data_IF_314248099927
#
_entry.id   IF_314248099927
#
_cell.length_a   1.000
_cell.length_b   1.000
_cell.length_c   1.000
_cell.angle_alpha   90.00
_cell.angle_beta   90.00
_cell.angle_gamma   90.00
#
_symmetry.space_group_name_H-M   'P 1'
#
loop_
_entity.id
_entity.type
_entity.pdbx_description
1 polymer ?
#
# COMPACT_ATOMS: atom_id res chain seq x y z
N UNK A 1 19.42 15.10 44.91
CA UNK A 1 21.16 15.09 44.91
C UNK A 1 21.27 13.53 44.84
N UNK A 2 21.44 12.65 44.09
CA UNK A 2 21.53 10.96 44.43
C UNK A 2 23.33 11.12 44.68
N UNK A 3 23.12 10.42 46.44
CA UNK A 3 24.04 10.41 47.24
C UNK A 3 25.16 8.84 46.32
N UNK A 4 25.66 9.15 45.58
CA UNK A 4 27.33 8.01 45.34
C UNK A 4 28.25 8.40 45.84
N UNK A 5 28.14 8.50 47.17
CA UNK A 5 29.76 8.51 48.10
C UNK A 5 29.90 6.73 48.27
N UNK A 6 30.41 6.31 47.66
CA UNK A 6 30.56 4.61 47.81
C UNK A 6 31.99 5.03 49.11
N UNK A 7 31.72 4.22 50.05
CA UNK A 7 33.12 4.07 50.67
C UNK A 7 34.31 2.96 50.43
N UNK A 8 35.52 3.83 50.33
CA UNK A 8 36.25 2.95 49.82
C UNK A 8 36.69 2.50 50.91
N UNK A 9 36.85 0.88 51.23
CA UNK A 9 36.83 0.12 52.47
C UNK A 9 37.28 -1.65 52.65
N UNK A 10 38.50 -1.52 51.71
CA UNK A 10 39.32 -2.74 52.05
C UNK A 10 40.85 -1.83 51.80
N UNK A 11 41.54 -1.85 52.44
CA UNK A 11 43.14 -1.64 52.81
C UNK A 11 43.50 -2.73 51.26
N UNK A 12 44.21 -2.33 50.36
CA UNK A 12 44.60 -3.33 49.37
C UNK A 12 45.90 -3.89 49.72
N UNK A 13 45.25 -5.18 50.44
CA UNK A 13 47.05 -5.76 50.98
C UNK A 13 48.31 -6.01 50.50
N UNK A 14 49.15 -6.21 50.97
CA UNK A 14 50.95 -5.61 50.74
C UNK A 14 50.84 -7.24 49.61
N UNK A 15 49.90 -8.22 49.19
CA UNK A 15 49.97 -9.03 48.05
C UNK A 15 49.09 -9.17 46.89
N UNK A 16 49.06 -7.70 47.00
CA UNK A 16 48.09 -7.31 45.38
C UNK A 16 49.12 -7.17 44.60
N UNK A 17 49.73 -8.27 43.58
CA UNK A 17 50.56 -7.89 42.49
C UNK A 17 50.13 -6.94 41.50
N UNK A 18 50.82 -5.68 40.94
CA UNK A 18 50.73 -4.57 40.55
C UNK A 18 50.43 -5.63 39.15
N UNK A 19 48.59 -5.28 39.06
CA UNK A 19 48.17 -5.90 37.51
C UNK A 19 48.44 -4.96 36.37
N UNK A 20 49.79 -6.12 35.78
CA UNK A 20 50.38 -5.06 34.39
C UNK A 20 49.72 -6.16 33.29
N UNK A 21 49.07 -5.18 32.67
CA UNK A 21 48.47 -5.29 31.00
C UNK A 21 49.63 -5.41 30.17
N UNK A 22 50.07 -6.35 29.33
CA UNK A 22 50.59 -6.80 28.82
C UNK A 22 50.33 -6.27 27.59
N UNK A 23 51.62 -6.03 27.10
CA UNK A 23 51.80 -4.39 25.70
C UNK A 23 50.42 -4.70 24.75
N UNK A 24 50.50 -6.32 24.31
CA UNK A 24 49.31 -6.51 23.45
C UNK A 24 48.05 -6.46 23.87
N UNK A 25 47.78 -6.61 25.16
CA UNK A 25 46.71 -6.18 25.75
C UNK A 25 46.09 -4.67 25.66
N UNK A 26 47.07 -4.04 26.14
CA UNK A 26 46.86 -2.46 26.10
C UNK A 26 46.90 -2.02 24.41
N UNK A 27 47.71 -2.62 23.46
CA UNK A 27 47.64 -2.35 21.56
C UNK A 27 46.21 -3.03 21.54
N UNK A 28 45.44 -4.15 22.01
CA UNK A 28 44.15 -4.32 21.55
C UNK A 28 42.96 -3.61 22.13
N UNK A 29 43.21 -3.24 23.66
CA UNK A 29 42.03 -2.46 23.92
C UNK A 29 42.39 -0.61 23.25
N UNK A 30 43.22 -0.17 22.86
CA UNK A 30 43.73 0.99 22.22
C UNK A 30 42.94 0.80 20.79
N UNK A 31 43.30 -0.36 19.69
CA UNK A 31 42.35 -0.89 18.64
C UNK A 31 41.33 -0.69 18.82
N UNK A 32 40.47 -1.33 20.27
CA UNK A 32 39.09 -1.37 20.32
C UNK A 32 38.27 -0.38 20.51
N UNK A 33 39.20 0.85 21.34
CA UNK A 33 38.42 1.94 21.36
C UNK A 33 38.35 2.96 20.40
N UNK A 34 39.25 3.05 19.15
CA UNK A 34 39.31 3.35 18.13
C UNK A 34 38.25 3.21 17.56
N UNK A 35 38.05 1.86 16.94
CA UNK A 35 37.22 1.24 16.52
C UNK A 35 35.87 1.92 17.19
N UNK A 36 35.21 1.44 18.46
CA UNK A 36 34.39 1.70 18.99
C UNK A 36 33.59 3.64 18.88
N UNK A 37 35.30 4.57 18.88
CA UNK A 37 34.37 5.98 18.51
C UNK A 37 34.66 6.25 17.14
N UNK A 38 35.52 5.35 15.85
CA UNK A 38 35.28 5.79 14.78
C UNK A 38 34.19 5.08 13.58
N UNK A 39 33.82 3.65 13.99
CA UNK A 39 32.51 2.85 13.58
C UNK A 39 31.16 3.72 13.50
N UNK A 40 30.99 4.37 14.38
CA UNK A 40 29.33 4.80 14.87
C UNK A 40 29.25 6.96 13.82
N UNK A 41 31.06 6.77 13.96
CA UNK A 41 31.18 8.50 13.05
C UNK A 41 31.18 8.31 11.63
N UNK A 42 31.43 6.97 10.69
CA UNK A 42 31.33 6.78 9.65
C UNK A 42 30.45 7.28 8.86
N UNK A 43 28.77 7.50 9.21
CA UNK A 43 28.27 7.90 8.68
C UNK A 43 28.32 9.33 7.77
N UNK A 44 29.58 10.03 8.22
CA UNK A 44 29.45 11.60 8.08
C UNK A 44 30.37 11.51 6.64
N UNK A 45 30.85 10.08 6.49
CA UNK A 45 31.89 9.92 5.00
C UNK A 45 31.25 9.41 4.03
N UNK A 46 29.64 9.28 4.31
CA UNK A 46 28.44 8.53 3.31
C UNK A 46 27.98 10.04 3.34
N UNK A 47 27.66 10.01 1.48
CA UNK A 47 26.93 11.23 0.94
C UNK A 47 25.44 10.82 1.50
N UNK A 48 24.89 12.13 1.30
CA UNK A 48 23.12 11.82 1.73
C UNK A 48 23.21 12.00 3.53
N UNK A 49 21.37 11.54 3.52
CA UNK A 49 20.55 12.15 4.82
C UNK A 49 20.79 10.34 5.52
N UNK A 50 21.46 10.36 5.99
CA UNK A 50 21.65 8.72 6.60
C UNK A 50 20.15 8.15 7.25
N UNK A 51 19.20 9.23 7.41
CA UNK A 51 17.90 9.03 8.51
C UNK A 51 17.03 8.28 7.55
N UNK A 52 16.91 8.83 5.68
CA UNK A 52 16.19 7.85 4.84
C UNK A 52 17.05 7.25 3.74
N UNK A 53 18.37 7.67 3.41
CA UNK A 53 19.29 6.19 3.03
C UNK A 53 19.56 5.06 3.86
N UNK A 54 19.42 5.26 5.22
CA UNK A 54 19.59 3.94 6.11
C UNK A 54 21.36 3.91 6.26
N UNK A 55 22.08 4.23 5.84
CA UNK A 55 23.08 4.03 4.89
C UNK A 55 24.40 4.68 6.09
N UNK A 56 25.19 3.39 6.79
CA UNK A 56 25.61 3.85 7.80
C UNK A 56 24.91 3.98 9.30
N UNK A 57 23.62 4.16 9.46
CA UNK A 57 22.80 4.24 10.42
C UNK A 57 22.97 3.71 11.74
N UNK A 58 23.00 2.30 11.26
CA UNK A 58 23.03 1.28 12.18
C UNK A 58 24.33 1.84 12.73
N UNK A 59 24.11 1.44 14.39
CA UNK A 59 25.78 2.06 14.85
C UNK A 59 26.03 3.42 15.53
N UNK A 60 25.25 4.14 14.62
CA UNK A 60 25.33 5.54 14.64
C UNK A 60 25.34 6.07 15.81
N UNK A 61 25.90 6.94 16.46
CA UNK A 61 25.46 7.99 17.53
C UNK A 61 24.15 8.82 17.41
N UNK A 62 23.44 8.54 17.25
CA UNK A 62 22.31 9.10 16.70
C UNK A 62 21.30 8.73 17.91
N UNK A 63 20.09 9.58 18.35
CA UNK A 63 19.13 9.66 19.29
C UNK A 63 17.87 9.10 18.51
N UNK A 64 17.18 8.05 18.60
CA UNK A 64 15.67 7.74 18.11
C UNK A 64 14.79 8.88 18.33
N UNK A 65 14.85 10.05 17.48
CA UNK A 65 14.10 10.81 17.54
C UNK A 65 13.44 11.48 16.55
N UNK A 66 13.64 10.55 15.44
CA UNK A 66 12.99 10.59 13.98
C UNK A 66 11.21 9.79 14.09
N UNK A 67 10.37 10.93 13.34
CA UNK A 67 9.02 10.11 13.14
C UNK A 67 9.23 9.77 11.23
N UNK A 68 8.56 8.68 11.13
CA UNK A 68 9.11 8.17 9.99
C UNK A 68 7.39 7.98 9.51
N UNK A 69 7.00 8.35 8.38
CA UNK A 69 5.75 7.85 8.05
C UNK A 69 6.30 7.36 6.35
N UNK A 70 5.82 6.33 6.27
CA UNK A 70 6.08 5.48 4.51
C UNK A 70 4.62 5.04 4.10
N UNK A 71 4.27 5.08 2.49
CA UNK A 71 3.43 4.37 1.61
C UNK A 71 3.78 2.84 1.93
N UNK A 72 2.80 1.68 1.96
CA UNK A 72 2.80 0.37 1.60
C UNK A 72 3.83 0.48 -0.06
N UNK A 73 5.06 -0.29 0.54
CA UNK A 73 5.67 -0.91 -0.48
C UNK A 73 4.83 -1.42 -1.79
N UNK A 74 5.02 -1.10 -3.45
CA UNK A 74 4.47 -1.99 -4.06
C UNK A 74 5.90 -2.63 -4.57
N UNK A 75 5.14 -3.31 -4.95
CA UNK A 75 6.50 -4.70 -5.30
C UNK A 75 6.12 -5.55 -6.50
N UNK A 76 7.05 -5.04 -8.00
CA UNK A 76 6.48 -4.92 -8.98
C UNK A 76 8.24 -6.73 -9.80
N UNK A 77 7.51 -7.67 -10.38
CA UNK A 77 8.37 -8.36 -11.21
C UNK A 77 8.35 -8.43 -12.20
N UNK A 78 9.73 -8.71 -13.20
CA UNK A 78 9.36 -8.84 -14.67
C UNK A 78 9.99 -9.76 -14.94
N UNK A 79 9.38 -10.72 -15.26
CA UNK A 79 9.60 -11.72 -16.00
C UNK A 79 9.78 -12.08 -17.51
N UNK A 80 10.81 -12.20 -18.26
CA UNK A 80 10.58 -11.79 -19.87
C UNK A 80 10.09 -12.91 -20.43
N UNK A 81 9.71 -14.04 -19.86
CA UNK A 81 8.58 -15.13 -20.38
C UNK A 81 7.06 -14.33 -20.38
N UNK A 82 6.76 -13.84 -18.94
CA UNK A 82 5.56 -13.40 -19.11
C UNK A 82 5.24 -12.15 -19.68
N UNK A 83 6.18 -10.97 -19.55
CA UNK A 83 6.37 -9.98 -19.89
C UNK A 83 7.51 -9.65 -20.77
N UNK A 84 7.61 -9.94 -22.10
CA UNK A 84 8.89 -9.98 -22.84
C UNK A 84 8.75 -8.36 -23.73
N UNK A 85 10.17 -7.86 -23.53
CA UNK A 85 10.56 -6.65 -23.48
C UNK A 85 9.87 -5.84 -25.15
N UNK A 86 9.73 -7.01 -26.14
CA UNK A 86 9.01 -6.76 -27.87
C UNK A 86 7.83 -6.55 -27.62
N UNK A 87 6.90 -6.47 -26.53
CA UNK A 87 5.67 -6.99 -26.02
C UNK A 87 4.71 -5.15 -26.22
N UNK A 88 3.75 -5.37 -26.68
CA UNK A 88 2.87 -4.35 -26.97
C UNK A 88 2.28 -3.26 -25.37
N UNK A 89 1.61 -2.27 -25.48
CA UNK A 89 0.95 -1.08 -24.24
C UNK A 89 -0.48 -2.04 -23.90
N UNK A 90 -0.46 -2.33 -22.36
CA UNK A 90 -1.55 -2.56 -21.71
C UNK A 90 -1.38 -4.25 -21.42
N UNK A 91 -3.01 -4.47 -21.08
CA UNK A 91 -3.06 -6.19 -21.28
C UNK A 91 -2.41 -7.22 -21.91
N UNK A 92 -2.07 -6.27 -22.86
CA UNK A 92 -1.67 -7.12 -24.14
C UNK A 92 -0.37 -7.39 -24.36
N UNK A 93 0.16 -6.96 -23.46
CA UNK A 93 1.84 -6.89 -23.15
C UNK A 93 1.91 -8.42 -22.38
N UNK A 94 1.40 -8.70 -21.75
CA UNK A 94 0.74 -9.85 -20.67
C UNK A 94 1.20 -11.12 -21.64
N UNK A 95 1.84 -12.28 -22.16
CA UNK A 95 1.97 -13.73 -22.18
C UNK A 95 0.79 -14.45 -21.37
N UNK A 96 -0.63 -14.25 -21.32
CA UNK A 96 -1.72 -15.08 -20.54
C UNK A 96 -1.58 -16.66 -20.51
N UNK A 97 -1.08 -17.13 -21.76
CA UNK A 97 -0.86 -18.89 -21.53
C UNK A 97 0.33 -18.36 -20.29
N UNK A 98 1.72 -18.31 -20.24
CA UNK A 98 2.74 -18.19 -19.58
C UNK A 98 2.33 -18.01 -18.32
N UNK A 99 1.35 -17.28 -18.38
CA UNK A 99 0.76 -16.71 -16.71
C UNK A 99 0.04 -18.00 -16.12
N UNK A 100 0.90 -17.79 -14.76
CA UNK A 100 0.14 -19.33 -13.60
C UNK A 100 -0.78 -18.50 -12.70
N UNK A 101 -1.36 -17.82 -12.56
CA UNK A 101 -2.41 -17.29 -11.57
C UNK A 101 -3.90 -16.89 -12.36
N UNK A 102 -4.30 -16.31 -11.52
CA UNK A 102 -6.20 -16.21 -11.83
C UNK A 102 -6.02 -15.50 -13.14
N UNK A 103 -6.82 -15.34 -14.41
CA UNK A 103 -7.09 -14.50 -15.50
C UNK A 103 -7.93 -13.50 -15.29
N UNK A 104 -6.97 -12.54 -13.99
CA UNK A 104 -8.11 -11.18 -13.68
C UNK A 104 -7.23 -9.89 -13.75
N UNK A 105 -7.34 -8.75 -13.98
CA UNK A 105 -6.71 -7.57 -13.92
C UNK A 105 -7.29 -6.74 -13.12
N UNK A 106 -6.49 -6.29 -12.06
CA UNK A 106 -7.04 -5.52 -11.20
C UNK A 106 -6.74 -4.37 -11.60
N UNK A 107 -7.86 -3.30 -11.53
CA UNK A 107 -7.99 -1.95 -12.13
C UNK A 107 -7.73 -1.14 -10.19
N UNK A 108 -6.84 -0.35 -9.99
CA UNK A 108 -6.61 0.39 -8.51
C UNK A 108 -7.39 2.04 -9.40
N UNK A 109 -8.24 2.30 -8.49
CA UNK A 109 -9.38 3.67 -8.52
C UNK A 109 -8.69 4.32 -8.00
N UNK A 110 -8.60 5.81 -8.14
CA UNK A 110 -8.11 7.10 -7.15
C UNK A 110 -9.29 7.32 -6.52
N UNK A 111 -9.19 7.19 -5.11
CA UNK A 111 -10.43 7.38 -4.23
C UNK A 111 -11.27 8.39 -4.67
N UNK A 112 -12.74 8.58 -4.06
CA UNK A 112 -13.57 9.32 -4.92
C UNK A 112 -13.92 9.82 -6.01
N UNK A 113 -12.46 9.56 -7.12
CA UNK A 113 -12.49 9.95 -8.30
C UNK A 113 -12.27 9.19 -9.43
N UNK A 114 -14.04 8.05 -9.43
CA UNK A 114 -14.18 7.06 -10.15
C UNK A 114 -15.39 7.54 -11.30
N UNK A 115 -14.70 7.75 -12.79
CA UNK A 115 -15.45 8.03 -13.69
C UNK A 115 -16.32 7.28 -14.05
N UNK A 116 -17.77 6.86 -13.47
CA UNK A 116 -18.19 5.83 -13.87
C UNK A 116 -18.63 6.14 -15.49
N UNK A 117 -18.65 6.74 -16.30
CA UNK A 117 -18.80 6.42 -17.51
C UNK A 117 -17.97 5.97 -18.43
N UNK A 118 -16.59 5.78 -18.33
CA UNK A 118 -15.31 5.56 -18.72
C UNK A 118 -15.51 3.41 -18.40
N UNK A 119 -16.15 3.07 -17.59
CA UNK A 119 -16.75 2.11 -16.60
C UNK A 119 -17.62 1.22 -17.75
N UNK A 120 -17.35 -0.31 -18.18
CA UNK A 120 -18.05 -1.18 -18.91
C UNK A 120 -19.80 -1.06 -18.10
N UNK A 121 -20.79 -1.80 -19.25
CA UNK A 121 -21.79 -1.76 -18.47
C UNK A 121 -22.19 -2.70 -17.30
N UNK A 122 -21.66 -3.81 -17.35
CA UNK A 122 -20.75 -4.78 -16.39
C UNK A 122 -19.78 -4.56 -15.75
N UNK A 123 -19.74 -4.49 -14.91
CA UNK A 123 -18.11 -4.30 -13.87
C UNK A 123 -18.20 -5.35 -12.76
N UNK A 124 -17.05 -5.77 -12.18
CA UNK A 124 -16.95 -5.87 -10.81
C UNK A 124 -16.09 -5.04 -10.79
N UNK A 125 -16.73 -5.06 -9.44
CA UNK A 125 -16.12 -3.97 -8.02
C UNK A 125 -15.61 -4.89 -6.67
N UNK A 126 -14.31 -4.52 -6.81
CA UNK A 126 -14.07 -4.81 -4.96
C UNK A 126 -13.79 -4.51 -4.16
N UNK A 127 -14.77 -4.51 -2.67
CA UNK A 127 -14.53 -4.04 -1.71
C UNK A 127 -14.22 -4.89 -0.55
N UNK A 128 -13.17 -4.38 0.59
CA UNK A 128 -12.57 -4.96 1.51
C UNK A 128 -13.76 -5.86 2.11
N UNK A 129 -14.81 -4.66 2.24
CA UNK A 129 -16.39 -5.51 3.33
C UNK A 129 -17.49 -6.41 2.57
N UNK A 130 -17.27 -6.43 1.88
CA UNK A 130 -18.34 -7.27 0.57
C UNK A 130 -18.04 -8.34 -0.43
N UNK A 131 -16.42 -8.06 -0.99
CA UNK A 131 -15.74 -8.76 -1.67
C UNK A 131 -16.22 -8.29 -2.97
N UNK A 132 -16.24 -9.40 -3.91
CA UNK A 132 -16.03 -9.42 -5.08
C UNK A 132 -17.82 -9.06 -5.46
N UNK A 133 -18.50 -8.03 -6.42
CA UNK A 133 -19.66 -7.29 -6.57
C UNK A 133 -19.79 -7.23 -8.25
N UNK A 134 -20.64 -7.71 -8.50
CA UNK A 134 -21.42 -7.61 -10.27
C UNK A 134 -22.24 -6.43 -9.88
N UNK A 135 -21.78 -5.35 -11.24
CA UNK A 135 -22.89 -4.33 -11.01
C UNK A 135 -23.00 -4.32 -12.51
N UNK A 136 -24.49 -3.35 -12.49
CA UNK A 136 -25.16 -3.35 -13.78
C UNK A 136 -24.80 -1.22 -13.71
N UNK A 137 -23.65 -0.72 -14.44
CA UNK A 137 -23.49 0.63 -14.54
C UNK A 137 -24.46 1.26 -15.59
N UNK A 138 -25.38 1.79 -14.52
CA UNK A 138 -26.16 3.03 -16.00
C UNK A 138 -25.75 3.70 -15.79
N UNK A 139 -24.75 4.64 -15.43
CA UNK A 139 -23.61 5.54 -16.23
C UNK A 139 -22.67 5.56 -17.05
N UNK A 140 -22.44 4.08 -17.11
CA UNK A 140 -21.61 3.61 -18.06
C UNK A 140 -21.70 4.67 -19.90
N UNK A 141 -21.16 5.20 -20.48
CA UNK A 141 -21.36 5.77 -21.73
C UNK A 141 -22.37 4.81 -23.16
N UNK A 142 -22.02 3.19 -22.39
CA UNK A 142 -22.46 2.59 -23.40
C UNK A 142 -23.77 2.35 -23.26
N UNK A 143 -24.75 2.91 -22.25
CA UNK A 143 -25.95 3.11 -21.64
C UNK A 143 -26.92 3.98 -22.23
N UNK A 144 -27.65 3.96 -22.97
CA UNK A 144 -28.18 4.73 -23.33
C UNK A 144 -29.68 4.94 -22.77
N UNK A 145 -30.57 3.76 -22.41
CA UNK A 145 -31.50 3.99 -21.36
C UNK A 145 -31.32 3.33 -19.74
N UNK A 146 -31.45 4.61 -19.10
CA UNK A 146 -31.03 4.24 -17.94
C UNK A 146 -32.02 3.87 -16.63
N UNK A 147 -33.16 3.43 -17.27
CA UNK A 147 -34.09 3.29 -16.47
C UNK A 147 -34.24 1.63 -15.91
N UNK A 148 -34.68 1.91 -14.75
CA UNK A 148 -34.19 0.44 -13.78
C UNK A 148 -34.65 -0.31 -14.54
N UNK A 149 -36.29 -0.63 -15.08
CA UNK A 149 -36.95 -1.47 -16.31
C UNK A 149 -36.21 -2.04 -16.71
N UNK A 150 -35.45 -0.91 -18.27
CA UNK A 150 -34.71 -1.29 -19.20
C UNK A 150 -33.18 -1.34 -18.77
N UNK A 151 -32.43 -1.52 -18.15
CA UNK A 151 -31.62 -1.97 -17.46
C UNK A 151 -31.90 -3.61 -16.81
N UNK A 152 -32.92 -4.05 -16.06
CA UNK A 152 -33.31 -5.16 -16.05
C UNK A 152 -33.44 -6.25 -16.72
N UNK A 153 -34.07 -5.43 -18.05
CA UNK A 153 -34.21 -6.20 -19.31
C UNK A 153 -32.97 -6.48 -19.99
N UNK A 154 -32.45 -5.81 -19.94
CA UNK A 154 -30.86 -5.58 -21.02
C UNK A 154 -30.31 -6.49 -19.98
N UNK A 155 -29.71 -7.12 -18.60
CA UNK A 155 -29.60 -7.81 -17.79
C UNK A 155 -29.65 -9.26 -17.89
N UNK A 156 -31.08 -8.90 -18.09
CA UNK A 156 -31.54 -10.54 -18.49
C UNK A 156 -31.15 -10.96 -20.20
N UNK A 157 -30.92 -10.54 -21.04
CA UNK A 157 -30.55 -10.81 -22.35
C UNK A 157 -28.92 -10.83 -22.24
N UNK A 158 -28.43 -10.10 -21.46
CA UNK A 158 -27.12 -10.38 -21.39
C UNK A 158 -26.69 -11.23 -20.50
N UNK A 159 -27.42 -11.49 -19.52
CA UNK A 159 -27.12 -13.15 -18.50
C UNK A 159 -27.47 -14.49 -19.64
N UNK A 160 -28.81 -14.79 -20.23
CA UNK A 160 -29.36 -15.68 -20.90
C UNK A 160 -27.76 -15.69 -22.32
N UNK A 161 -27.41 -14.46 -22.74
CA UNK A 161 -26.49 -14.77 -23.92
C UNK A 161 -25.62 -15.60 -23.26
N UNK A 162 -24.82 -14.66 -22.09
CA UNK A 162 -23.12 -15.48 -21.51
C UNK A 162 -23.06 -16.50 -20.94
N UNK A 163 -24.38 -16.96 -20.80
CA UNK A 163 -24.86 -18.12 -19.22
C UNK A 163 -25.87 -19.04 -19.42
N UNK A 164 -26.76 -18.87 -20.61
CA UNK A 164 -27.77 -19.67 -20.61
C UNK A 164 -28.90 -19.49 -19.65
N UNK A 165 -29.07 -18.73 -18.76
CA UNK A 165 -29.79 -18.99 -17.29
C UNK A 165 -29.96 -17.05 -17.00
N UNK A 166 -30.61 -17.23 -16.17
CA UNK A 166 -31.12 -15.38 -15.60
C UNK A 166 -30.10 -15.24 -14.17
N UNK A 167 -29.50 -14.58 -14.12
CA UNK A 167 -28.94 -14.38 -12.39
C UNK A 167 -29.96 -14.52 -11.38
N UNK A 168 -29.60 -14.84 -10.36
CA UNK A 168 -30.61 -15.11 -8.89
C UNK A 168 -30.91 -14.02 -8.82
N UNK A 169 -30.93 -12.92 -8.51
CA UNK A 169 -31.59 -11.62 -8.38
C UNK A 169 -30.39 -10.46 -9.41
N UNK A 170 -31.52 -9.30 -9.01
CA UNK A 170 -31.00 -7.92 -9.57
C UNK A 170 -31.60 -7.22 -9.00
N UNK A 171 -30.64 -6.17 -7.96
CA UNK A 171 -31.61 -5.28 -6.82
C UNK A 171 -30.82 -4.00 -6.80
N UNK A 172 -31.67 -3.05 -7.07
CA UNK A 172 -31.38 -1.41 -6.73
C UNK A 172 -29.83 -0.91 -5.47
N UNK A 173 -28.79 -0.87 -5.90
CA UNK A 173 -27.92 -0.25 -4.69
C UNK A 173 -28.45 0.68 -3.99
N UNK A 174 -27.65 0.72 -2.78
CA UNK A 174 -28.63 1.29 -1.38
C UNK A 174 -27.66 2.43 -0.45
N UNK A 175 -27.77 3.34 0.01
CA UNK A 175 -27.21 4.02 0.58
C UNK A 175 -26.97 3.33 1.73
N UNK A 176 -25.41 3.44 2.15
CA UNK A 176 -24.85 3.11 3.35
C UNK A 176 -25.67 3.17 4.41
N UNK A 177 -25.81 4.61 4.68
CA UNK A 177 -26.72 5.43 5.71
C UNK A 177 -28.17 4.47 5.98
N UNK A 178 -28.75 3.96 5.05
CA UNK A 178 -29.87 3.56 4.90
C UNK A 178 -30.05 2.49 5.38
N UNK A 179 -28.68 1.50 5.02
CA UNK A 179 -28.44 0.26 5.30
C UNK A 179 -28.42 0.26 6.95
N UNK A 180 -27.27 1.17 7.51
CA UNK A 180 -27.26 1.66 9.30
C UNK A 180 -28.32 1.53 10.02
N UNK A 181 -29.32 2.71 9.09
CA UNK A 181 -30.54 3.10 9.64
C UNK A 181 -31.02 1.88 10.26
N UNK A 182 -31.63 1.21 9.20
CA UNK A 182 -32.29 -0.65 9.39
C UNK A 182 -31.46 -1.49 10.35
N UNK A 183 -30.05 -1.07 10.40
CA UNK A 183 -29.67 -2.35 11.45
C UNK A 183 -29.63 -1.57 12.48
N UNK A 184 -29.68 -0.18 12.92
CA UNK A 184 -30.10 0.17 14.22
C UNK A 184 -31.27 0.29 14.50
N UNK A 185 -32.50 -0.26 13.98
CA UNK A 185 -33.70 -0.47 14.16
C UNK A 185 -33.61 -1.63 14.59
N UNK A 186 -33.29 -2.66 13.96
CA UNK A 186 -33.44 -4.00 14.71
C UNK A 186 -32.65 -4.36 15.74
N UNK A 187 -31.46 -3.80 15.62
CA UNK A 187 -30.72 -3.92 17.16
C UNK A 187 -31.04 -3.14 18.01
N UNK A 188 -32.19 -2.02 17.93
CA UNK A 188 -32.78 -1.34 19.39
C UNK A 188 -33.71 -2.26 19.89
N UNK A 189 -34.28 -2.61 18.86
CA UNK A 189 -35.33 -3.91 19.16
C UNK A 189 -35.01 -4.86 20.09
N UNK A 190 -33.47 -4.89 20.35
CA UNK A 190 -32.83 -6.17 21.11
C UNK A 190 -31.81 -5.53 22.42
N UNK A 191 -32.11 -4.09 22.15
CA UNK A 191 -31.56 -3.47 23.21
C UNK A 191 -30.18 -2.78 22.98
N UNK A 192 -29.79 -2.70 21.93
CA UNK A 192 -28.79 -2.13 21.73
C UNK A 192 -28.58 -1.07 21.27
N UNK A 193 -27.92 0.08 21.78
CA UNK A 193 -27.76 1.61 20.97
C UNK A 193 -26.36 1.85 20.79
N UNK A 194 -26.61 2.79 19.67
CA UNK A 194 -25.21 3.23 19.55
C UNK A 194 -24.89 4.76 19.25
N UNK A 195 -23.82 5.21 19.74
CA UNK A 195 -23.65 6.80 20.07
C UNK A 195 -23.49 7.62 18.42
N UNK A 196 -22.79 7.04 17.43
CA UNK A 196 -22.08 7.44 15.85
C UNK A 196 -22.75 6.60 15.10
N UNK A 197 -22.97 6.65 13.59
CA UNK A 197 -22.86 5.70 12.64
C UNK A 197 -21.66 4.85 12.39
N UNK A 198 -20.41 5.19 12.95
CA UNK A 198 -19.66 4.59 12.92
C UNK A 198 -19.31 3.09 13.52
N UNK A 199 -19.71 3.50 14.90
CA UNK A 199 -19.69 2.52 15.65
C UNK A 199 -20.75 1.38 15.53
N UNK A 200 -22.24 1.95 14.60
CA UNK A 200 -23.05 1.49 13.95
C UNK A 200 -22.70 -0.01 13.11
N UNK A 201 -21.94 0.48 12.26
CA UNK A 201 -21.14 0.37 11.05
C UNK A 201 -19.63 -0.61 11.25
N UNK A 202 -19.07 -0.43 12.63
CA UNK A 202 -17.79 -1.36 13.07
C UNK A 202 -19.37 -2.59 13.92
N UNK A 203 -20.14 -2.47 14.42
CA UNK A 203 -20.53 -3.69 15.40
C UNK A 203 -21.26 -4.58 14.48
N UNK A 204 -22.19 -3.70 12.97
CA UNK A 204 -22.41 -4.07 11.97
C UNK A 204 -21.34 -5.54 11.62
N UNK A 205 -20.01 -4.94 11.60
CA UNK A 205 -19.26 -5.90 10.41
C UNK A 205 -18.45 -7.02 11.36
N UNK A 206 -18.45 -6.52 12.35
CA UNK A 206 -18.18 -7.78 13.44
C UNK A 206 -18.79 -8.61 13.69
N UNK A 207 -20.61 -8.61 13.87
CA UNK A 207 -21.14 -9.34 14.75
C UNK A 207 -22.11 -9.73 13.48
N UNK A 208 -22.20 -9.24 12.42
CA UNK A 208 -22.84 -10.01 10.96
C UNK A 208 -22.20 -9.65 9.95
N UNK A 209 -21.08 -9.20 9.67
CA UNK A 209 -20.66 -8.52 8.34
C UNK A 209 -19.35 -9.65 7.86
N UNK A 210 -18.60 -9.10 7.96
CA UNK A 210 -17.22 -10.28 7.07
C UNK A 210 -16.35 -10.60 7.99
N UNK A 211 -16.62 -10.33 9.10
CA UNK A 211 -16.17 -10.42 10.81
C UNK A 211 -16.33 -11.21 11.73
N UNK A 212 -18.06 -11.06 11.18
CA UNK A 212 -18.96 -11.95 12.53
C UNK A 212 -19.93 -13.45 11.43
N UNK A 213 -21.22 -13.80 11.78
CA UNK A 213 -21.52 -14.56 11.45
C UNK A 213 -21.98 -14.67 9.93
N UNK A 214 -21.56 -13.36 9.39
CA UNK A 214 -21.97 -13.01 7.79
C UNK A 214 -23.59 -12.97 7.65
N UNK A 215 -24.09 -12.94 8.31
CA UNK A 215 -25.86 -12.78 8.21
C UNK A 215 -26.53 -11.87 7.61
N UNK A 216 -25.66 -11.03 7.49
CA UNK A 216 -25.86 -9.45 6.71
C UNK A 216 -25.10 -8.83 5.49
N UNK A 217 -24.75 -10.79 5.14
CA UNK A 217 -23.37 -10.15 4.47
C UNK A 217 -24.44 -9.66 2.69
N UNK A 218 -25.63 -10.34 2.70
CA UNK A 218 -26.69 -10.41 1.28
C UNK A 218 -27.03 -8.73 1.08
N UNK A 219 -27.07 -8.06 2.98
CA UNK A 219 -27.71 -6.68 2.79
C UNK A 219 -26.59 -5.95 2.40
N UNK A 220 -25.44 -6.38 3.65
CA UNK A 220 -24.28 -5.47 2.82
C UNK A 220 -23.84 -5.12 1.62
N UNK A 221 -23.87 -5.87 0.67
CA UNK A 221 -23.28 -6.02 -0.94
C UNK A 221 -24.25 -5.40 -1.83
N UNK A 222 -25.51 -5.05 -1.16
CA UNK A 222 -26.20 -4.33 -2.01
C UNK A 222 -25.34 -2.75 -1.59
N UNK A 223 -24.98 -2.01 -0.81
CA UNK A 223 -24.72 -0.84 -0.60
C UNK A 223 -24.21 -0.37 -2.26
N UNK A 224 -24.09 0.80 -2.53
CA UNK A 224 -23.64 1.75 -3.44
C UNK A 224 -22.19 1.74 -3.59
N UNK A 225 -21.41 1.03 -4.53
CA UNK A 225 -20.24 0.93 -4.63
C UNK A 225 -19.41 1.66 -4.04
N UNK A 226 -18.20 1.08 -3.44
CA UNK A 226 -17.03 1.49 -2.68
C UNK A 226 -17.93 3.09 -1.53
N UNK A 227 -18.93 2.51 -0.98
CA UNK A 227 -19.91 3.75 -0.34
C UNK A 227 -19.13 3.74 1.18
N UNK A 228 -17.81 3.01 1.67
CA UNK A 228 -16.71 2.72 2.61
C UNK A 228 -15.98 3.96 2.39
N UNK A 229 -15.49 4.13 1.30
CA UNK A 229 -14.28 4.67 1.02
C UNK A 229 -14.36 5.86 0.20
N UNK A 230 -15.48 6.38 -0.56
CA UNK A 230 -15.61 7.32 -1.42
C UNK A 230 -16.34 8.39 -0.93
N UNK A 231 -16.11 9.63 -0.36
CA UNK A 231 -16.06 11.10 -0.51
C UNK A 231 -17.76 11.30 -0.55
N UNK A 232 -18.26 10.88 -2.17
CA UNK A 232 -19.57 11.26 -2.12
C UNK A 232 -19.66 9.97 -3.47
N UNK A 233 -20.50 8.47 -2.75
CA UNK A 233 -21.18 7.62 -3.43
C UNK A 233 -22.76 8.10 -4.57
N UNK A 234 -22.02 7.54 -5.92
CA UNK A 234 -23.29 7.90 -6.87
C UNK A 234 -24.74 7.32 -6.25
N UNK A 235 -25.03 7.51 -5.26
CA UNK A 235 -26.89 6.82 -4.93
C UNK A 235 -28.01 6.37 -5.84
N UNK A 236 -27.83 5.14 -5.38
CA UNK A 236 -29.01 4.27 -6.10
C UNK A 236 -29.11 4.50 -7.96
N UNK A 237 -27.70 4.44 -8.31
CA UNK A 237 -27.46 4.65 -9.84
C UNK A 237 -27.10 3.12 -10.32
N UNK A 238 -27.11 2.26 -9.59
CA UNK A 238 -26.17 1.04 -9.70
C UNK A 238 -27.59 -0.16 -9.59
N UNK A 239 -27.58 -1.22 -10.53
CA UNK A 239 -27.67 -2.78 -9.81
C UNK A 239 -26.88 -3.69 -10.22
N UNK A 240 -26.77 -3.94 -8.45
CA UNK A 240 -26.08 -4.99 -8.44
C UNK A 240 -27.00 -6.53 -8.82
N UNK A 241 -25.96 -6.88 -9.29
CA UNK A 241 -26.44 -8.76 -10.00
C UNK A 241 -25.71 -9.48 -8.82
N UNK A 242 -26.83 -10.51 -8.31
CA UNK A 242 -26.45 -11.90 -7.16
C UNK A 242 -26.43 -12.64 -8.38
N UNK A 243 -25.47 -13.74 -8.37
CA UNK A 243 -25.09 -15.33 -9.04
C UNK A 243 -24.34 -16.27 -8.41
N UNK A 244 -24.65 -16.64 -7.32
CA UNK A 244 -24.04 -18.01 -6.78
C UNK A 244 -23.30 -18.87 -7.42
N UNK A 245 -23.59 -18.88 -8.78
CA UNK A 245 -23.03 -20.12 -9.45
C UNK A 245 -21.32 -19.55 -10.51
N UNK A 246 -21.50 -17.96 -10.17
CA UNK A 246 -20.42 -17.49 -10.43
C UNK A 246 -19.28 -17.70 -9.04
N UNK A 247 -20.02 -17.06 -7.96
CA UNK A 247 -18.92 -17.35 -6.94
C UNK A 247 -18.28 -18.72 -6.56
N UNK A 248 -17.37 -18.19 -6.04
CA UNK A 248 -16.12 -19.70 -5.67
C UNK A 248 -16.67 -20.65 -4.37
N UNK A 249 -16.95 -21.83 -5.09
CA UNK A 249 -17.77 -22.80 -3.87
C UNK A 249 -17.07 -22.58 -2.51
N UNK A 250 -17.23 -22.28 -1.95
CA UNK A 250 -17.09 -22.53 -0.11
C UNK A 250 -16.23 -21.37 0.11
N UNK A 251 -15.96 -20.27 -0.67
CA UNK A 251 -15.31 -18.91 0.07
C UNK A 251 -15.75 -18.68 1.07
N UNK A 252 -14.51 -18.23 1.88
CA UNK A 252 -14.40 -17.55 3.13
C UNK A 252 -15.23 -16.06 3.34
N UNK A 253 -15.79 -15.51 4.02
CA UNK A 253 -15.72 -14.12 4.18
C UNK A 253 -15.02 -13.22 3.59
N UNK A 254 -14.74 -12.37 2.58
CA UNK A 254 -16.03 -11.92 1.31
C UNK A 254 -16.07 -12.73 0.61
N UNK A 255 -17.30 -13.01 -0.09
CA UNK A 255 -17.39 -13.67 -1.47
C UNK A 255 -16.61 -13.35 -2.37
N UNK A 256 -15.92 -14.52 -3.48
CA UNK A 256 -15.19 -13.92 -4.47
C UNK A 256 -15.63 -14.75 -5.67
N UNK A 257 -15.80 -14.39 -7.20
CA UNK A 257 -15.84 -14.40 -7.95
C UNK A 257 -15.17 -15.74 -8.56
N UNK A 258 -15.22 -16.90 -9.65
CA UNK A 258 -14.58 -17.52 -10.35
C UNK A 258 -14.18 -17.11 -11.30
N UNK A 259 -13.21 -16.79 -11.45
CA UNK A 259 -12.45 -16.12 -12.74
C UNK A 259 -12.73 -17.01 -13.58
N UNK A 260 -12.65 -18.46 -13.71
CA UNK A 260 -12.33 -19.47 -14.52
C UNK A 260 -13.98 -20.02 -15.09
N UNK A 261 -15.22 -19.51 -14.34
CA UNK A 261 -16.49 -18.91 -14.82
C UNK A 261 -16.68 -17.76 -15.50
N UNK A 262 -16.20 -16.96 -15.32
CA UNK A 262 -16.02 -15.74 -15.65
C UNK A 262 -16.65 -15.68 -17.23
N UNK A 263 -17.55 -14.67 -17.70
CA UNK A 263 -17.79 -14.79 -19.10
C UNK A 263 -17.70 -13.51 -19.69
N UNK A 264 -16.99 -12.68 -20.15
CA UNK A 264 -16.81 -11.00 -20.77
C UNK A 264 -16.75 -11.55 -22.40
N UNK A 265 -17.65 -10.70 -22.95
CA UNK A 265 -17.47 -10.94 -24.63
C UNK A 265 -16.80 -9.84 -24.94
N UNK A 266 -15.36 -10.14 -25.64
CA UNK A 266 -14.39 -8.53 -26.22
C UNK A 266 -13.55 -8.75 -27.34
N UNK A 267 -14.06 -8.03 -28.18
CA UNK A 267 -13.72 -8.79 -29.33
C UNK A 267 -11.32 -8.44 -29.21
N UNK A 268 -11.08 -8.30 -28.30
CA UNK A 268 -9.82 -7.89 -27.95
C UNK A 268 -8.93 -9.49 -27.82
N UNK A 269 -7.88 -9.28 -27.61
CA UNK A 269 -7.07 -10.74 -27.43
C UNK A 269 -7.37 -10.80 -25.76
N UNK A 270 -7.56 -9.54 -25.30
CA UNK A 270 -8.13 -10.06 -23.44
C UNK A 270 -9.37 -10.83 -23.07
N UNK A 271 -9.99 -10.54 -24.61
CA UNK A 271 -11.50 -11.82 -24.12
C UNK A 271 -11.52 -12.98 -23.18
N UNK A 272 -12.27 -13.02 -22.30
CA UNK A 272 -12.52 -13.82 -20.62
C UNK A 272 -11.93 -13.28 -19.67
N UNK A 273 -10.94 -12.61 -19.88
CA UNK A 273 -10.47 -11.97 -18.60
C UNK A 273 -11.28 -10.92 -18.01
N UNK A 274 -11.00 -11.64 -16.41
CA UNK A 274 -11.97 -10.53 -15.32
C UNK A 274 -11.23 -9.10 -15.24
N UNK A 275 -11.99 -8.22 -15.44
CA UNK A 275 -11.61 -7.29 -14.62
C UNK A 275 -12.11 -6.61 -13.85
N UNK A 276 -11.34 -6.27 -12.28
CA UNK A 276 -11.73 -6.27 -11.12
C UNK A 276 -11.43 -4.68 -10.69
N UNK A 277 -12.54 -3.36 -10.55
CA UNK A 277 -12.43 -2.05 -10.28
C UNK A 277 -12.34 -2.22 -8.80
N UNK A 278 -11.41 -1.40 -8.20
CA UNK A 278 -11.22 -1.37 -6.89
C UNK A 278 -10.43 0.06 -6.18
N UNK A 279 -10.95 1.05 -5.07
CA UNK A 279 -10.18 1.77 -4.49
C UNK A 279 -9.27 0.95 -3.77
N UNK A 280 -8.74 1.79 -3.08
CA UNK A 280 -7.32 1.30 -1.88
C UNK A 280 -8.02 0.58 -1.13
N UNK A 281 -7.22 -0.49 -1.20
CA UNK A 281 -7.27 -1.75 -0.17
C UNK A 281 -6.81 -1.66 1.17
N UNK A 282 -6.09 -0.33 0.93
CA UNK A 282 -4.70 -0.49 2.52
C UNK A 282 -3.93 -1.71 2.27
N UNK A 283 -3.74 -1.83 3.68
CA UNK A 283 -3.41 -3.33 4.72
C UNK A 283 -4.25 -4.43 4.12
N UNK A 284 -5.82 -4.65 4.27
CA UNK A 284 -6.86 -5.19 3.31
C UNK A 284 -6.17 -5.84 2.25
N UNK A 285 -5.55 -5.69 1.64
CA UNK A 285 -5.09 -6.18 0.03
C UNK A 285 -4.45 -7.47 0.05
N UNK A 286 -3.70 -8.11 1.73
CA UNK A 286 -3.27 -9.10 2.18
C UNK A 286 -4.43 -10.29 1.67
N UNK A 287 -5.20 -9.97 2.59
CA UNK A 287 -6.67 -10.49 2.22
C UNK A 287 -7.36 -11.05 1.00
N UNK A 288 -7.46 -9.90 0.16
CA UNK A 288 -8.22 -9.86 -0.67
C UNK A 288 -7.56 -10.20 -1.79
N UNK A 289 -6.29 -9.63 -2.03
CA UNK A 289 -5.59 -10.13 -3.79
C UNK A 289 -5.09 -11.38 -3.47
N UNK A 290 -4.33 -12.18 -4.74
CA UNK A 290 -3.31 -13.07 -4.59
C UNK A 290 -2.06 -12.78 -4.37
N UNK A 291 -1.16 -13.75 -3.81
CA UNK A 291 -0.16 -13.56 -3.26
C UNK A 291 0.68 -12.91 -4.74
N UNK A 292 0.28 -13.03 -5.85
CA UNK A 292 0.74 -12.25 -7.02
C UNK A 292 -0.42 -11.84 -8.23
N UNK A 293 -0.48 -10.77 -8.90
CA UNK A 293 -1.82 -10.34 -9.07
C UNK A 293 -1.19 -9.80 -10.49
N UNK A 294 -2.66 -9.74 -11.12
CA UNK A 294 -1.90 -8.46 -12.50
C UNK A 294 -2.83 -7.16 -12.30
N UNK A 295 -1.90 -5.95 -12.72
CA UNK A 295 -2.48 -4.58 -12.19
C UNK A 295 -2.53 -4.11 -13.38
N UNK A 296 -3.58 -3.02 -13.72
CA UNK A 296 -3.44 -1.96 -15.03
C UNK A 296 -4.10 -0.87 -14.16
N UNK A 297 -3.16 0.02 -14.50
CA UNK A 297 -3.83 1.47 -13.97
C UNK A 297 -3.48 2.41 -15.04
N UNK A 298 -4.20 3.43 -15.50
CA UNK A 298 -3.81 4.43 -16.64
C UNK A 298 -3.18 5.85 -15.94
N UNK A 299 -1.81 5.95 -16.08
CA UNK A 299 -1.05 7.11 -16.14
C UNK A 299 -1.46 8.13 -17.03
N UNK A 300 -0.66 9.46 -17.21
CA UNK A 300 -0.52 10.55 -18.04
C UNK A 300 0.13 10.12 -19.10
N UNK A 301 0.88 9.01 -19.08
CA UNK A 301 1.86 8.91 -20.00
C UNK A 301 1.18 7.39 -20.85
N UNK A 302 0.43 7.14 -20.57
CA UNK A 302 -0.31 5.68 -20.96
C UNK A 302 -0.68 4.96 -20.07
N UNK A 303 -1.23 3.72 -20.73
CA UNK A 303 -1.79 2.57 -19.61
C UNK A 303 -0.28 1.66 -18.90
N UNK A 304 -0.38 1.78 -17.83
CA UNK A 304 1.00 1.04 -17.06
C UNK A 304 0.24 -0.46 -16.57
N UNK A 305 1.03 -1.54 -16.86
CA UNK A 305 0.60 -2.71 -16.51
C UNK A 305 1.75 -3.89 -15.79
N UNK A 306 1.33 -4.14 -14.59
CA UNK A 306 2.39 -4.37 -13.52
C UNK A 306 1.74 -6.17 -12.83
N UNK A 307 3.11 -6.88 -13.15
CA UNK A 307 2.67 -8.02 -12.04
C UNK A 307 2.97 -7.57 -11.06
N UNK A 308 2.22 -7.60 -9.94
CA UNK A 308 2.21 -7.28 -8.46
C UNK A 308 2.47 -8.73 -7.57
N UNK A 309 3.66 -8.30 -6.64
CA UNK A 309 3.81 -9.12 -5.09
C UNK A 309 3.34 -8.59 -4.40
N UNK A 310 1.85 -9.28 -3.75
CA UNK A 310 1.22 -9.29 -2.49
C UNK A 310 1.91 -9.07 -0.91
N UNK A 311 2.90 -8.18 -0.45
CA UNK A 311 3.50 -8.22 0.61
C UNK A 311 2.62 -8.44 1.67
N UNK A 312 1.22 -8.12 1.78
CA UNK A 312 0.81 -8.76 3.36
C UNK A 312 -0.05 -10.03 2.83
N UNK A 313 0.64 -10.80 1.84
CA UNK A 313 -0.07 -12.10 1.71
C UNK A 313 1.29 -13.08 2.40
N UNK A 314 2.92 -12.17 3.00
CA UNK A 314 3.74 -12.66 3.37
C UNK A 314 3.85 -12.41 4.93
N UNK A 315 3.81 -11.12 5.31
CA UNK A 315 3.65 -10.19 6.25
C UNK A 315 2.59 -9.84 7.08
N UNK A 316 2.91 -9.34 8.38
CA UNK A 316 1.85 -8.95 8.63
C UNK A 316 2.17 -7.05 8.57
N UNK A 317 0.89 -6.20 8.89
CA UNK A 317 1.09 -5.00 8.69
C UNK A 317 2.48 -4.16 8.98
N UNK A 318 2.62 -4.55 10.52
CA UNK A 318 4.10 -4.05 11.09
C UNK A 318 5.38 -4.10 10.22
N UNK A 319 5.78 -5.69 10.09
CA UNK A 319 6.53 -5.88 9.55
C UNK A 319 6.35 -5.57 7.85
N UNK A 320 5.55 -5.30 7.22
CA UNK A 320 5.52 -4.73 5.91
C UNK A 320 5.56 -3.11 5.72
N UNK A 321 5.39 -2.41 6.95
CA UNK A 321 5.77 -0.95 7.19
C UNK A 321 7.48 -1.00 7.65
N UNK A 322 7.85 -1.90 8.04
CA UNK A 322 9.13 -1.73 8.48
C UNK A 322 9.93 -2.13 6.93
N UNK A 323 9.67 -2.89 6.20
CA UNK A 323 9.86 -3.40 4.81
C UNK A 323 9.92 -1.96 3.95
N UNK A 324 8.74 -0.86 4.14
CA UNK A 324 8.42 -0.17 3.37
C UNK A 324 9.64 0.97 3.60
N UNK A 325 9.83 1.18 4.56
CA UNK A 325 10.77 2.26 5.19
C UNK A 325 12.42 2.37 5.23
N UNK A 326 12.74 0.87 5.34
CA UNK A 326 14.28 0.52 5.26
C UNK A 326 14.89 -0.08 4.08
N UNK A 327 15.18 1.18 3.19
CA UNK A 327 15.80 0.34 2.15
C UNK A 327 16.53 -1.34 2.05
N UNK A 328 17.29 -1.53 3.06
CA UNK A 328 18.29 -2.47 3.17
C UNK A 328 17.20 -3.63 3.83
N UNK A 329 16.14 -3.39 4.18
CA UNK A 329 15.16 -4.41 4.71
C UNK A 329 14.23 -5.04 3.51
N UNK A 330 14.09 -3.91 3.20
CA UNK A 330 13.51 -4.09 1.36
C UNK A 330 14.23 -4.77 0.19
N UNK A 331 15.26 -4.48 -0.07
CA UNK A 331 16.15 -5.23 -0.38
C UNK A 331 16.17 -6.38 -0.19
N UNK A 332 16.80 -7.12 0.97
CA UNK A 332 16.71 -8.49 1.72
C UNK A 332 14.98 -8.94 1.49
N UNK A 333 14.16 -8.11 1.06
CA UNK A 333 12.65 -8.95 1.13
C UNK A 333 12.84 -9.63 -0.51
N UNK A 334 13.33 -8.08 -1.54
CA UNK A 334 13.32 -8.80 -2.83
C UNK A 334 13.92 -9.94 -3.70
N UNK A 335 15.12 -10.02 -2.55
CA UNK A 335 15.91 -11.88 -2.53
C UNK A 335 15.23 -12.66 -2.33
N UNK A 336 14.32 -12.40 -1.20
CA UNK A 336 13.74 -13.86 -0.88
C UNK A 336 12.37 -13.51 -2.12
N UNK A 337 12.04 -12.63 -2.30
CA UNK A 337 10.54 -12.55 -3.22
C UNK A 337 11.24 -12.99 -4.71
N UNK A 338 12.35 -12.67 -4.95
CA UNK A 338 12.94 -13.70 -6.16
C UNK A 338 13.44 -15.05 -5.88
N UNK A 339 13.85 -15.40 -4.86
CA UNK A 339 14.14 -17.08 -4.94
C UNK A 339 12.76 -17.67 -4.62
N UNK A 340 11.62 -16.91 -3.84
CA UNK A 340 10.13 -17.58 -3.94
C UNK A 340 9.76 -18.01 -5.79
N UNK A 341 9.51 -16.93 -6.43
CA UNK A 341 9.27 -17.09 -7.54
C UNK A 341 9.98 -17.75 -8.59
N UNK A 342 11.31 -18.41 -8.15
CA UNK A 342 12.21 -19.19 -9.10
C UNK A 342 11.76 -20.43 -8.45
N UNK A 343 11.66 -20.56 -6.98
CA UNK A 343 11.21 -22.11 -6.40
C UNK A 343 10.26 -22.22 -7.80
N UNK A 344 9.08 -21.14 -7.91
CA UNK A 344 7.61 -21.93 -8.24
C UNK A 344 7.45 -21.92 -9.95
N UNK A 345 8.17 -20.62 -10.36
CA UNK A 345 8.55 -20.79 -11.85
C UNK A 345 9.90 -20.91 -12.57
N UNK A 346 10.26 -22.07 -12.17
CA UNK A 346 11.83 -22.37 -12.30
C UNK A 346 13.04 -21.03 -12.95
N UNK A 347 12.75 -19.72 -12.71
CA UNK A 347 13.31 -19.16 -13.12
C UNK A 347 13.50 -17.60 -12.53
N UNK A 348 14.15 -16.84 -12.13
CA UNK A 348 14.40 -15.59 -11.69
C UNK A 348 14.07 -14.32 -12.06
N UNK A 349 13.14 -13.54 -11.30
CA UNK A 349 12.79 -12.19 -12.04
C UNK A 349 13.81 -11.16 -11.73
N UNK A 350 13.11 -10.01 -11.94
CA UNK A 350 13.51 -8.92 -11.36
C UNK A 350 12.67 -8.82 -10.95
N UNK A 351 13.11 -7.85 -9.56
CA UNK A 351 12.15 -7.02 -8.79
C UNK A 351 12.33 -5.67 -8.46
N UNK A 352 11.13 -5.26 -8.49
CA UNK A 352 11.42 -3.61 -8.58
C UNK A 352 10.45 -3.24 -7.43
N UNK A 353 10.67 -1.99 -6.76
CA UNK A 353 9.79 -1.56 -6.14
C UNK A 353 9.61 -0.10 -5.74
N UNK A 354 8.41 0.09 -5.35
CA UNK A 354 7.90 1.49 -5.33
C UNK A 354 7.59 1.87 -3.37
N UNK A 355 8.16 2.69 -2.91
CA UNK A 355 7.82 3.16 -1.56
C UNK A 355 8.06 4.78 -1.71
N UNK A 356 7.28 5.58 -0.79
CA UNK A 356 7.71 6.86 -0.65
C UNK A 356 8.15 7.19 1.01
N UNK A 357 8.81 7.67 1.60
CA UNK A 357 9.29 8.21 2.81
C UNK A 357 8.89 9.56 3.05
N UNK A 358 8.11 10.29 4.27
CA UNK A 358 8.11 11.31 4.77
C UNK A 358 9.14 11.03 6.75
N UNK A 359 9.86 12.22 6.13
CA UNK A 359 10.64 11.87 7.59
C UNK A 359 10.79 13.09 8.35
N UNK A 360 10.22 13.05 9.71
CA UNK A 360 9.88 14.36 10.37
C UNK A 360 8.67 15.54 9.72
N UNK A 361 8.09 14.84 9.38
CA UNK A 361 6.12 15.64 8.10
C UNK A 361 7.18 16.18 7.27
N UNK A 362 7.53 15.76 6.43
CA UNK A 362 8.25 16.26 5.42
C UNK A 362 7.56 15.78 4.14
N UNK A 363 7.51 16.23 2.92
CA UNK A 363 6.93 15.87 1.51
C UNK A 363 7.27 14.11 1.57
N UNK A 364 6.69 13.66 1.26
CA UNK A 364 6.51 11.93 0.82
C UNK A 364 7.99 12.11 -0.58
N UNK A 365 9.09 11.38 -0.09
CA UNK A 365 10.05 11.00 -1.64
C UNK A 365 10.57 9.99 -1.48
N UNK A 366 10.97 9.44 -2.85
CA UNK A 366 10.98 7.95 -3.31
C UNK A 366 12.23 8.03 -2.79
N UNK A 367 12.23 6.74 -2.05
CA UNK A 367 13.26 6.01 -1.08
C UNK A 367 14.18 4.92 -1.85
N UNK A 368 13.78 4.54 -2.75
CA UNK A 368 14.26 3.40 -3.71
C UNK A 368 14.46 3.65 -5.47
N UNK A 369 15.27 3.26 -6.26
CA UNK A 369 15.25 3.84 -7.54
C UNK A 369 13.97 2.91 -8.27
N UNK A 370 12.68 3.34 -8.47
CA UNK A 370 11.83 2.14 -9.57
C UNK A 370 12.25 1.59 -10.30
N UNK A 371 13.27 1.79 -11.18
CA UNK A 371 13.77 0.60 -11.80
C UNK A 371 14.48 -0.13 -11.59
N UNK A 372 15.52 0.18 -10.66
CA UNK A 372 16.66 -1.03 -9.96
C UNK A 372 15.86 -2.35 -9.89
N UNK A 373 16.93 -3.40 -10.24
CA UNK A 373 16.51 -4.55 -10.09
C UNK A 373 17.16 -4.87 -8.35
N UNK A 374 16.45 -4.54 -7.24
CA UNK A 374 16.53 -4.59 -6.09
C UNK A 374 17.05 -6.54 -5.48
N UNK A 375 16.69 -7.41 -6.55
CA UNK A 375 17.15 -8.45 -6.07
C UNK A 375 18.31 -9.18 -6.53
N UNK A 376 19.37 -7.65 -7.00
CA UNK A 376 20.46 -8.47 -7.77
C UNK A 376 21.35 -7.44 -7.34
N UNK A 377 20.85 -6.18 -6.83
CA UNK A 377 21.54 -4.72 -6.44
C UNK A 377 22.31 -5.29 -5.39
N UNK A 378 23.41 -4.90 -5.49
CA UNK A 378 24.74 -4.86 -4.42
C UNK A 378 25.08 -3.82 -3.24
N UNK A 379 24.81 -4.42 -2.24
CA UNK A 379 25.07 -3.77 -0.65
C UNK A 379 26.49 -3.11 -0.49
N UNK A 380 27.05 -1.84 -0.65
CA UNK A 380 27.91 -1.22 -0.04
C UNK A 380 27.88 -0.76 1.18
N UNK A 381 28.46 -1.15 1.83
CA UNK A 381 28.28 -1.05 3.75
C UNK A 381 29.17 0.04 4.20
N UNK A 382 29.76 0.72 3.44
CA UNK A 382 31.12 1.86 3.60
C UNK A 382 31.10 2.82 2.51
N UNK A 383 29.44 3.26 1.93
CA UNK A 383 29.21 4.38 0.54
C UNK A 383 27.87 3.91 0.63
N UNK A 384 27.61 4.78 -0.78
CA UNK A 384 26.43 4.88 -1.24
C UNK A 384 26.07 4.22 -2.14
N UNK A 385 24.78 3.82 -2.11
CA UNK A 385 24.11 3.10 -2.71
C UNK A 385 23.67 3.39 -3.88
N UNK A 386 24.09 3.39 -5.38
CA UNK A 386 22.72 3.79 -6.29
C UNK A 386 21.69 3.85 -6.39
N UNK A 387 20.89 3.12 -5.68
CA UNK A 387 19.62 2.27 -6.05
C UNK A 387 19.14 2.80 -4.82
N UNK A 388 19.43 3.54 -3.51
CA UNK A 388 19.09 4.35 -2.41
C UNK A 388 18.95 5.73 -3.06
N UNK A 389 17.84 6.55 -3.46
CA UNK A 389 17.63 7.36 -3.03
C UNK A 389 17.64 8.67 -2.01
N UNK A 390 18.10 9.53 -1.85
CA UNK A 390 18.39 10.58 -0.72
C UNK A 390 17.57 11.49 -1.18
N UNK A 391 17.32 12.17 0.26
CA UNK A 391 15.90 13.82 0.33
C UNK A 391 16.21 15.01 -0.66
N UNK A 392 15.50 14.85 -1.24
CA UNK A 392 15.21 15.90 -2.45
C UNK A 392 15.04 16.78 -1.78
N UNK A 393 15.96 17.81 -2.03
CA UNK A 393 16.15 19.44 -1.54
C UNK A 393 15.08 20.36 -2.06
N UNK A 394 13.73 20.58 -1.74
CA UNK A 394 12.75 21.23 -2.18
C UNK A 394 11.50 20.84 -3.10
N UNK A 395 10.44 21.39 -2.19
CA UNK A 395 9.36 21.17 -3.34
C UNK A 395 8.43 22.00 -2.46
N UNK A 396 7.87 23.23 -3.12
CA UNK A 396 7.76 24.45 -2.18
C UNK A 396 6.50 23.67 -1.79
N UNK A 397 6.20 24.28 -0.10
CA UNK A 397 5.26 23.91 1.26
C UNK A 397 5.68 23.29 2.23
N UNK A 398 7.61 22.71 1.88
CA UNK A 398 8.29 22.51 3.09
C UNK A 398 8.72 23.69 3.95
N UNK A 399 8.27 23.74 5.39
CA UNK A 399 8.27 24.47 6.54
C UNK A 399 10.35 24.24 6.55
N UNK A 400 10.71 24.35 6.13
CA UNK A 400 12.28 25.41 6.25
C UNK A 400 12.38 26.66 4.95
N UNK A 401 12.94 27.17 5.82
CA UNK A 401 13.43 28.66 5.06
C UNK A 401 14.35 27.82 4.53
N UNK A 402 14.70 28.58 3.12
CA UNK A 402 15.83 28.30 2.16
C UNK A 402 16.89 29.00 3.28
N UNK A 403 18.31 27.66 2.84
CA UNK A 403 19.39 28.36 3.79
C UNK A 403 19.75 29.86 3.90
N UNK A 404 19.61 30.33 3.02
CA UNK A 404 19.78 31.55 3.11
C UNK A 404 18.98 32.72 3.94
N UNK A 405 18.00 32.31 4.79
CA UNK A 405 17.31 33.11 5.77
C UNK A 405 17.32 32.08 7.38
N UNK A 406 18.22 33.49 7.88
CA UNK A 406 17.95 33.04 9.32
C UNK A 406 17.12 33.42 9.88
N UNK A 407 16.00 32.62 10.56
CA UNK A 407 14.64 33.00 11.10
C UNK A 407 15.50 32.92 12.71
N UNK A 408 15.43 34.14 13.30
CA UNK A 408 15.58 34.08 14.72
C UNK A 408 14.25 34.01 16.20
N UNK A 409 15.25 32.79 16.71
CA UNK A 409 13.59 32.37 17.79
C UNK A 409 13.07 33.23 18.19
N UNK A 410 11.57 32.80 18.75
CA UNK A 410 10.61 33.61 19.13
C UNK A 410 10.64 33.84 19.91
N UNK A 411 10.79 35.16 20.10
CA UNK A 411 10.78 36.30 21.45
C UNK A 411 12.42 37.07 21.70
N UNK A 412 12.86 36.86 20.66
CA UNK A 412 13.88 37.94 20.46
C UNK A 412 13.58 39.21 19.33
N UNK A 413 12.93 40.28 19.73
CA UNK A 413 12.91 41.12 19.13
C UNK A 413 14.08 41.97 18.20
N UNK A 414 13.82 41.03 16.92
CA UNK A 414 14.76 42.35 15.79
C UNK A 414 15.00 43.30 16.02
N UNK A 415 17.07 44.11 15.85
CA UNK A 415 17.25 45.21 16.29
C UNK A 415 16.46 46.22 14.90
N UNK A 416 15.72 47.08 16.07
CA UNK A 416 14.99 48.03 14.91
C UNK A 416 16.11 49.20 13.83
N UNK A 417 16.25 48.55 12.68
CA UNK A 417 17.30 49.59 11.39
C UNK A 417 16.31 50.84 11.46
N UNK A 418 17.30 51.98 11.66
CA UNK A 418 17.22 53.22 11.09
C UNK A 418 16.52 53.31 9.66
N UNK A 419 15.34 53.78 9.48
CA UNK A 419 14.89 54.01 8.15
C UNK A 419 15.70 55.14 7.43
N UNK A 420 15.87 55.03 6.63
CA UNK A 420 16.69 56.06 5.33
C UNK A 420 15.50 56.39 4.49
N UNK A 421 15.28 57.48 4.37
CA UNK A 421 14.27 58.76 3.81
C UNK A 421 13.84 58.22 2.48
N UNK A 422 13.36 58.34 1.47
CA UNK A 422 13.03 57.77 0.24
C UNK A 422 13.66 59.19 -0.39
N UNK A 423 14.42 58.89 -1.47
CA UNK A 423 14.51 60.23 -2.38
C UNK A 423 13.65 59.80 -3.98
N UNK A 424 12.60 60.95 -4.08
CA UNK A 424 12.18 61.23 -5.31
C UNK A 424 12.72 62.26 -6.48
N UNK A 425 12.69 62.58 -7.68
CA UNK A 425 12.38 61.43 -8.35
C UNK A 425 13.71 61.26 -9.49
#
# INVERSE_FOLDING_TARGET
ALGWKGQSSVPVGKWAKPFTLNAWTVGGMVVWTVFQGLFPIRHVLIPGDVRVTFEGLEWSWRLKAEVYQSTPVEISLRDPVIQPSTSGTGAGSIDWKAWGGDPVIYHPLESGKCDWAMLPEVAVVLDPWTGDRILYNTLSASVTDRSESAAKVRISQLWKQRYGRLPDSVNRSVPLARILEGYERSMRARGYTFRNPQETLDTLNTLNGRFGDGKLMPVLRRMDPFAMTATRPSSGVFLVIEDRQLMRPGSSLPPRIDPVVWREESASATAGLMRVFHESLGMGEGDLLPRWYVTESTEADGTRVEFRWNLFRDVGPSKGMHISTQPFLLRRYAQRVADAWASDQGRRPEVRARTQLSLNRRPFNPVVDPTADLASESVRWFGHNPWILDLQRGSPGSLQPDGTVLIPAPGVSAPISPSRPPVQP
#
